data_IF_093499088489
#
_entry.id   IF_093499088489
#
_cell.length_a   1.000
_cell.length_b   1.000
_cell.length_c   1.000
_cell.angle_alpha   90.00
_cell.angle_beta   90.00
_cell.angle_gamma   90.00
#
_symmetry.space_group_name_H-M   'P 1'
#
loop_
_entity.id
_entity.type
_entity.pdbx_description
1 polymer ?
#
# COMPACT_ATOMS: atom_id res chain seq x y z
N UNK A 1 1.06 -21.06 -10.97
CA UNK A 1 1.63 -20.39 -10.36
C UNK A 1 3.00 -20.66 -9.21
N UNK A 2 2.93 -22.59 -9.47
CA UNK A 2 4.40 -23.42 -8.63
C UNK A 2 5.76 -22.68 -9.62
N UNK A 3 5.97 -22.86 -10.89
CA UNK A 3 6.45 -22.30 -11.61
C UNK A 3 7.05 -20.82 -11.23
N UNK A 4 6.31 -19.98 -10.93
CA UNK A 4 6.61 -18.77 -10.58
C UNK A 4 7.76 -18.50 -8.89
N UNK A 5 7.11 -19.85 -7.84
CA UNK A 5 7.45 -19.86 -6.85
C UNK A 5 9.10 -20.08 -6.46
N UNK A 6 9.43 -21.33 -7.57
CA UNK A 6 10.03 -22.23 -7.86
C UNK A 6 11.07 -21.34 -8.55
N UNK A 7 10.85 -20.01 -9.58
CA UNK A 7 11.45 -19.20 -9.66
C UNK A 7 12.42 -18.08 -8.81
N UNK A 8 11.08 -17.98 -7.74
CA UNK A 8 10.92 -16.84 -7.08
C UNK A 8 12.66 -17.70 -6.02
N UNK A 9 12.14 -18.62 -5.47
CA UNK A 9 13.46 -19.44 -4.55
C UNK A 9 14.48 -19.81 -5.24
N UNK A 10 14.65 -19.64 -6.51
CA UNK A 10 15.85 -20.02 -7.03
C UNK A 10 16.39 -18.91 -7.03
N UNK A 11 16.19 -17.56 -7.19
CA UNK A 11 16.69 -16.10 -7.59
C UNK A 11 16.88 -15.78 -6.11
N UNK A 12 16.53 -16.86 -4.91
CA UNK A 12 17.23 -16.19 -3.79
C UNK A 12 18.11 -16.97 -3.68
N UNK A 13 18.26 -18.20 -3.83
CA UNK A 13 19.66 -19.11 -3.73
C UNK A 13 20.65 -18.87 -4.62
N UNK A 14 20.78 -18.19 -5.55
CA UNK A 14 21.33 -17.82 -6.67
C UNK A 14 22.15 -16.49 -6.00
N UNK A 15 21.33 -15.54 -5.12
CA UNK A 15 21.47 -14.01 -5.16
C UNK A 15 22.29 -14.20 -3.20
N UNK A 16 22.05 -15.61 -2.74
CA UNK A 16 23.02 -15.71 -1.32
C UNK A 16 24.20 -15.47 -1.52
N UNK A 17 24.70 -14.89 -0.49
CA UNK A 17 26.17 -14.52 -0.47
C UNK A 17 27.06 -15.58 0.48
N UNK A 18 27.85 -16.70 -0.05
CA UNK A 18 28.09 -18.49 0.10
C UNK A 18 28.49 -17.93 1.99
N UNK A 19 29.35 -16.94 1.67
CA UNK A 19 30.04 -17.25 3.29
C UNK A 19 29.03 -16.85 4.56
N UNK A 20 28.09 -15.84 4.37
CA UNK A 20 26.84 -15.60 5.31
C UNK A 20 25.54 -15.46 5.03
N UNK A 21 25.03 -16.85 3.94
CA UNK A 21 23.67 -17.05 3.81
C UNK A 21 22.94 -15.78 3.35
N UNK A 22 23.40 -14.43 3.27
CA UNK A 22 22.78 -13.07 3.50
C UNK A 22 22.42 -12.93 2.06
N UNK A 23 21.11 -12.79 2.28
CA UNK A 23 20.59 -11.92 0.23
C UNK A 23 20.66 -10.70 0.71
N UNK A 24 20.85 -10.05 -0.72
CA UNK A 24 21.72 -8.91 -0.28
C UNK A 24 20.36 -7.83 -1.65
N UNK A 25 19.13 -7.52 -1.48
CA UNK A 25 18.62 -6.66 -2.35
C UNK A 25 18.80 -5.50 -3.23
N UNK A 26 18.78 -5.25 -3.81
CA UNK A 26 19.08 -3.83 -4.66
C UNK A 26 17.97 -3.15 -4.21
N UNK A 27 17.72 -1.75 -3.65
CA UNK A 27 16.60 -1.33 -3.32
C UNK A 27 16.99 0.25 -4.15
N UNK A 28 16.38 0.68 -4.87
CA UNK A 28 16.09 2.43 -5.18
C UNK A 28 15.37 2.86 -4.18
N UNK A 29 15.67 3.78 -3.54
CA UNK A 29 14.88 4.52 -2.47
C UNK A 29 13.59 5.64 -3.42
N UNK A 30 13.97 5.40 -4.39
CA UNK A 30 12.91 6.83 -5.35
C UNK A 30 12.40 6.56 -6.55
N UNK A 31 12.41 4.95 -6.65
CA UNK A 31 12.38 3.94 -8.03
C UNK A 31 11.23 4.61 -8.92
N UNK A 32 9.73 4.78 -7.70
CA UNK A 32 8.56 5.21 -8.15
C UNK A 32 8.20 6.21 -8.38
N UNK A 33 7.09 6.94 -9.43
CA UNK A 33 6.95 7.62 -9.49
C UNK A 33 6.20 8.63 -8.24
N UNK A 34 5.22 7.57 -7.57
CA UNK A 34 4.67 8.20 -6.19
C UNK A 34 6.10 8.37 -5.16
N UNK A 35 7.23 7.89 -5.64
CA UNK A 35 8.03 8.09 -4.45
C UNK A 35 8.79 7.13 -3.46
N UNK A 36 7.62 5.47 -4.27
CA UNK A 36 7.71 4.58 -3.02
C UNK A 36 9.09 3.97 -3.51
N UNK A 37 9.64 3.47 -2.24
CA UNK A 37 10.91 2.42 -3.13
C UNK A 37 10.59 1.32 -4.27
N UNK A 38 11.70 1.00 -4.79
CA UNK A 38 11.97 -0.29 -5.49
C UNK A 38 12.56 -0.82 -5.52
N UNK A 39 11.91 -2.65 -5.25
CA UNK A 39 13.29 -3.57 -5.26
C UNK A 39 13.37 -4.24 -5.90
N UNK A 40 14.87 -4.68 -6.31
CA UNK A 40 15.28 -5.85 -7.27
C UNK A 40 16.46 -6.66 -7.07
N UNK A 41 16.81 -7.36 -7.30
CA UNK A 41 17.96 -8.48 -7.53
C UNK A 41 18.69 -9.14 -6.10
N UNK A 42 17.72 -10.05 -5.57
CA UNK A 42 16.24 -10.30 -6.04
C UNK A 42 14.98 -9.10 -5.37
N UNK A 43 13.99 -9.31 -5.87
CA UNK A 43 12.55 -8.15 -5.32
C UNK A 43 12.45 -9.01 -3.56
N UNK A 44 12.76 -8.16 -2.97
CA UNK A 44 12.78 -8.89 -1.51
C UNK A 44 11.36 -8.25 -1.02
N UNK A 45 11.04 -7.79 -1.66
CA UNK A 45 9.40 -6.92 -1.30
C UNK A 45 8.29 -7.94 -1.25
N UNK A 46 8.35 -8.53 -2.92
CA UNK A 46 7.55 -10.10 -2.87
C UNK A 46 7.64 -11.03 -2.18
N UNK A 47 7.74 -10.98 -0.90
CA UNK A 47 7.39 -12.44 -0.60
C UNK A 47 6.34 -12.75 -0.25
N UNK A 48 6.13 -13.77 -0.56
CA UNK A 48 4.45 -14.91 -0.43
C UNK A 48 4.63 -14.22 0.60
N UNK A 49 2.81 -13.88 1.01
CA UNK A 49 2.39 -13.60 2.26
C UNK A 49 1.66 -14.96 2.85
N UNK A 50 1.48 -15.09 3.97
CA UNK A 50 1.56 -16.45 4.90
C UNK A 50 0.18 -16.93 4.08
N UNK A 51 -0.63 -16.61 3.89
CA UNK A 51 -2.24 -16.80 3.36
C UNK A 51 -2.05 -17.44 1.66
N UNK A 52 -0.88 -16.85 1.43
CA UNK A 52 -0.97 -17.40 0.06
C UNK A 52 -0.58 -19.18 -0.72
N UNK A 53 -0.46 -19.38 -1.71
CA UNK A 53 0.21 -20.62 -2.07
C UNK A 53 1.72 -20.81 -1.96
N UNK A 54 2.07 -22.11 -0.67
CA UNK A 54 3.53 -22.06 -0.92
C UNK A 54 3.99 -20.66 -0.03
N UNK A 55 3.18 -19.48 0.60
CA UNK A 55 3.42 -18.48 1.18
C UNK A 55 4.18 -18.42 2.85
N UNK A 56 3.78 -19.90 3.59
CA UNK A 56 4.62 -19.92 4.52
C UNK A 56 5.71 -20.37 4.44
N UNK A 57 5.67 -21.72 3.55
CA UNK A 57 7.21 -22.21 2.86
C UNK A 57 8.37 -20.96 2.11
N UNK A 58 7.60 -19.92 1.84
CA UNK A 58 8.43 -19.45 1.29
C UNK A 58 9.17 -18.37 2.42
N UNK A 59 8.28 -17.96 3.00
CA UNK A 59 8.88 -17.24 4.20
C UNK A 59 9.34 -18.11 5.15
N UNK A 60 9.64 -19.45 5.89
CA UNK A 60 10.61 -20.02 6.48
C UNK A 60 11.90 -20.10 5.77
N UNK A 61 12.26 -19.81 4.62
CA UNK A 61 13.57 -19.24 3.88
C UNK A 61 14.15 -18.15 4.54
N UNK A 62 13.80 -17.11 5.52
CA UNK A 62 13.71 -16.22 5.99
C UNK A 62 13.91 -16.47 7.35
N UNK A 63 15.20 -16.51 7.88
CA UNK A 63 15.99 -16.54 9.23
C UNK A 63 16.90 -15.48 9.76
N UNK A 64 16.40 -15.50 11.42
CA UNK A 64 17.54 -14.04 11.68
C UNK A 64 18.63 -14.95 12.60
N UNK A 65 19.88 -14.15 12.44
CA UNK A 65 20.49 -14.78 13.51
C UNK A 65 20.48 -15.42 14.80
N UNK A 66 20.94 -16.21 15.54
CA UNK A 66 20.79 -16.12 16.74
C UNK A 66 20.87 -15.23 17.59
N UNK A 67 19.97 -15.47 18.44
CA UNK A 67 19.59 -13.79 19.76
C UNK A 67 19.04 -12.69 18.99
N UNK A 68 19.23 -12.77 17.74
CA UNK A 68 18.26 -11.99 16.85
C UNK A 68 16.61 -12.57 17.09
N UNK A 69 15.79 -11.25 16.92
CA UNK A 69 14.38 -11.14 16.36
C UNK A 69 14.13 -10.62 15.19
N UNK A 70 12.86 -11.41 14.23
CA UNK A 70 12.56 -9.98 13.18
C UNK A 70 11.71 -9.52 13.97
N UNK A 71 11.38 -8.14 13.69
CA UNK A 71 10.26 -7.51 14.00
C UNK A 71 9.78 -6.72 13.10
N UNK A 72 8.27 -6.78 12.57
CA UNK A 72 7.76 -6.50 11.37
C UNK A 72 6.62 -4.97 12.46
N UNK A 73 6.99 -3.90 11.43
CA UNK A 73 6.41 -2.72 11.49
C UNK A 73 5.58 -2.36 10.59
N UNK A 74 3.89 -2.54 10.73
CA UNK A 74 3.12 -2.12 9.66
C UNK A 74 2.48 -0.66 9.76
N UNK A 75 2.28 0.03 8.76
CA UNK A 75 0.93 1.47 9.09
C UNK A 75 -0.06 0.77 8.73
N UNK A 76 -1.11 0.61 9.64
CA UNK A 76 -2.19 0.26 9.70
C UNK A 76 -3.37 1.33 8.63
N UNK A 77 -3.66 0.61 7.69
CA UNK A 77 -3.99 1.45 6.91
C UNK A 77 -4.20 2.95 5.81
N UNK A 78 -2.68 2.95 5.62
CA UNK A 78 -1.83 4.01 5.46
C UNK A 78 -2.78 4.70 4.50
N UNK A 79 -3.13 3.75 3.39
CA UNK A 79 -3.86 4.91 1.91
C UNK A 79 -5.14 5.32 2.36
N UNK A 80 -5.98 4.93 3.40
CA UNK A 80 -7.15 5.08 4.13
C UNK A 80 -7.40 6.62 4.74
N UNK A 81 -5.82 6.97 5.53
CA UNK A 81 -5.45 7.76 6.68
C UNK A 81 -4.94 9.05 5.86
N UNK A 82 -4.40 8.79 4.52
CA UNK A 82 -4.05 10.01 3.55
C UNK A 82 -5.12 10.29 2.78
N UNK A 83 -6.13 9.46 2.47
CA UNK A 83 -7.49 9.72 2.19
C UNK A 83 -8.17 10.34 2.99
N UNK A 84 -8.30 10.46 4.30
CA UNK A 84 -8.90 10.79 5.11
C UNK A 84 -8.43 12.13 5.19
N UNK A 85 -6.55 12.49 4.95
CA UNK A 85 -6.20 14.07 5.28
C UNK A 85 -6.33 14.37 3.96
N UNK A 86 -6.96 14.23 2.58
CA UNK A 86 -7.31 14.96 1.56
C UNK A 86 -8.67 15.15 1.59
N UNK A 87 -9.25 14.47 1.87
CA UNK A 87 -10.54 14.58 2.33
C UNK A 87 -11.01 16.07 3.22
N UNK A 88 -10.24 15.55 4.08
CA UNK A 88 -10.62 17.28 4.92
C UNK A 88 -11.94 17.04 5.88
N UNK A 89 -12.50 15.93 6.28
CA UNK A 89 -13.68 15.40 6.62
C UNK A 89 -13.29 15.19 7.53
N UNK A 90 -14.18 15.60 8.87
CA UNK A 90 -14.33 15.52 9.98
C UNK A 90 -14.66 13.81 10.46
N UNK A 91 -15.62 13.78 10.13
CA UNK A 91 -16.85 12.49 10.31
C UNK A 91 -15.80 11.43 10.06
N UNK A 92 -15.14 11.60 8.84
CA UNK A 92 -14.38 10.26 8.15
C UNK A 92 -13.17 10.16 8.49
N UNK A 93 -12.43 11.07 9.11
CA UNK A 93 -11.36 11.51 9.76
C UNK A 93 -11.45 10.64 11.24
N UNK A 94 -12.67 11.22 12.15
CA UNK A 94 -12.75 10.00 13.27
C UNK A 94 -12.72 8.86 13.35
N UNK A 95 -13.70 8.22 12.26
CA UNK A 95 -14.21 7.06 12.14
C UNK A 95 -13.10 6.31 11.89
N UNK A 96 -11.65 6.55 11.06
CA UNK A 96 -10.52 6.27 10.53
C UNK A 96 -9.57 6.04 11.96
N UNK A 97 -9.98 7.14 12.87
CA UNK A 97 -8.93 6.79 13.96
C UNK A 97 -9.68 6.24 15.17
N UNK A 98 -11.22 5.75 15.71
CA UNK A 98 -11.77 5.47 16.62
C UNK A 98 -12.63 4.66 16.24
N UNK A 99 -12.79 4.13 15.20
CA UNK A 99 -14.04 3.45 14.44
C UNK A 99 -13.11 2.06 13.55
N UNK A 100 -14.38 1.76 13.10
CA UNK A 100 -14.00 0.39 11.85
C UNK A 100 -14.50 1.10 10.61
N UNK A 101 -13.25 1.84 9.75
CA UNK A 101 -13.53 2.24 8.62
C UNK A 101 -14.36 1.76 7.36
N UNK A 102 -13.86 0.00 7.49
CA UNK A 102 -14.08 -0.25 6.51
C UNK A 102 -16.23 -0.98 6.76
N UNK A 103 -16.59 -0.72 8.18
CA UNK A 103 -17.72 -0.88 8.59
C UNK A 103 -18.27 0.22 7.85
N UNK A 104 -18.08 1.55 8.18
CA UNK A 104 -18.03 3.18 7.84
C UNK A 104 -18.35 2.80 5.93
N UNK A 105 -17.63 2.22 5.16
CA UNK A 105 -17.03 2.20 4.06
C UNK A 105 -18.44 1.34 3.12
N UNK A 106 -19.00 -0.05 4.15
CA UNK A 106 -19.49 -1.06 3.43
C UNK A 106 -20.96 -0.24 3.52
N UNK A 107 -21.01 0.60 4.85
CA UNK A 107 -22.62 1.26 5.14
C UNK A 107 -22.51 2.21 3.68
N UNK A 108 -21.92 3.18 3.55
CA UNK A 108 -21.72 4.10 2.64
C UNK A 108 -22.06 3.50 1.09
N UNK A 109 -20.97 2.34 1.02
CA UNK A 109 -21.27 1.62 -0.40
C UNK A 109 -22.79 0.27 -0.80
N UNK A 110 -23.38 0.22 0.62
CA UNK A 110 -24.11 -0.57 0.43
C UNK A 110 -24.24 -2.00 -0.09
N UNK A 111 -22.91 -2.56 0.96
CA UNK A 111 -22.27 -3.35 0.66
C UNK A 111 -23.15 -4.92 1.75
N UNK A 112 -22.69 -6.11 1.54
CA UNK A 112 -23.45 -6.87 2.42
C UNK A 112 -22.76 -7.28 3.38
N UNK A 113 -21.22 -7.36 3.25
CA UNK A 113 -19.95 -7.53 3.80
C UNK A 113 -19.17 -6.66 4.21
N UNK A 114 -18.91 -6.29 5.29
CA UNK A 114 -17.25 -5.85 5.71
C UNK A 114 -16.14 -6.25 5.22
N UNK A 115 -16.00 -7.13 4.58
CA UNK A 115 -14.75 -7.97 3.61
C UNK A 115 -14.87 -7.67 2.20
N UNK A 116 -16.53 -7.18 1.75
CA UNK A 116 -16.70 -7.12 0.52
C UNK A 116 -16.17 -5.29 0.44
N UNK A 117 -16.17 -4.78 1.44
CA UNK A 117 -16.14 -3.25 1.34
C UNK A 117 -14.54 -2.88 1.35
N UNK A 118 -13.72 -3.84 2.05
CA UNK A 118 -12.49 -3.51 2.13
C UNK A 118 -12.18 -3.68 0.97
N UNK A 119 -12.08 -4.87 0.61
CA UNK A 119 -11.74 -5.34 -1.01
C UNK A 119 -12.31 -4.13 -2.00
N UNK A 120 -13.45 -3.62 -2.01
CA UNK A 120 -14.07 -2.53 -2.39
C UNK A 120 -12.98 -1.17 -2.57
N UNK A 121 -13.10 -0.69 -1.28
CA UNK A 121 -12.59 0.62 -0.99
C UNK A 121 -10.85 0.35 -1.49
N UNK A 122 -10.11 -0.22 -1.36
CA UNK A 122 -9.20 -0.80 -2.24
C UNK A 122 -9.04 -0.57 -3.68
N UNK A 123 -9.74 -1.42 -4.35
CA UNK A 123 -9.96 -2.02 -5.44
C UNK A 123 -10.22 -0.75 -6.23
N UNK A 124 -11.35 0.44 -5.27
CA UNK A 124 -11.42 1.86 -6.16
C UNK A 124 -10.49 3.06 -6.14
N UNK A 125 -9.67 2.81 -4.79
CA UNK A 125 -9.08 3.57 -4.80
C UNK A 125 -7.61 3.28 -5.89
N UNK A 126 -7.16 2.21 -6.46
CA UNK A 126 -6.07 1.40 -7.13
C UNK A 126 -7.04 2.02 -8.79
N UNK A 127 -8.17 2.71 -8.67
CA UNK A 127 -8.63 3.02 -9.89
C UNK A 127 -9.11 1.51 -10.97
N UNK A 128 -9.83 0.58 -10.10
CA UNK A 128 -10.33 -0.75 -10.71
C UNK A 128 -11.43 -0.05 -12.06
N UNK A 129 -11.44 -0.44 -12.65
CA UNK A 129 -12.51 0.14 -13.76
C UNK A 129 -14.01 -1.02 -13.49
N UNK A 130 -15.00 -0.32 -13.61
CA UNK A 130 -16.29 -0.82 -13.17
C UNK A 130 -16.58 -2.20 -12.99
N UNK A 131 -16.18 -2.94 -14.54
CA UNK A 131 -15.87 -4.65 -14.24
C UNK A 131 -15.45 -5.38 -13.37
N UNK A 132 -14.41 -4.46 -12.76
CA UNK A 132 -13.39 -5.59 -11.71
C UNK A 132 -15.13 -5.24 -10.23
N UNK A 133 -14.89 -3.58 -9.83
CA UNK A 133 -16.10 -3.24 -8.82
C UNK A 133 -17.09 -3.98 -8.92
N UNK A 134 -17.50 -4.65 -10.16
CA UNK A 134 -18.90 -5.23 -10.54
C UNK A 134 -18.81 -6.57 -9.69
N UNK A 135 -17.57 -6.89 -10.47
CA UNK A 135 -16.87 -8.80 -10.06
C UNK A 135 -17.05 -9.13 -8.63
N UNK A 136 -16.81 -7.91 -7.70
CA UNK A 136 -16.70 -7.89 -5.96
C UNK A 136 -17.72 -8.24 -5.00
N UNK A 137 -19.13 -8.16 -6.23
CA UNK A 137 -20.42 -7.86 -5.66
C UNK A 137 -21.23 -9.02 -6.67
N UNK A 138 -20.32 -10.00 -7.22
CA UNK A 138 -20.83 -11.36 -8.17
C UNK A 138 -22.09 -10.24 -9.32
N UNK A 139 -21.54 -9.25 -9.43
CA UNK A 139 -22.21 -8.77 -10.85
C UNK A 139 -21.10 -8.34 -11.85
N UNK A 140 -21.69 -7.47 -12.83
CA UNK A 140 -20.61 -7.14 -14.02
C UNK A 140 -20.57 -5.75 -14.10
N UNK A 141 -20.36 -4.69 -15.50
CA UNK A 141 -20.29 -3.15 -14.98
C UNK A 141 -20.89 -2.64 -15.01
N UNK A 142 -22.79 -3.14 -15.28
CA UNK A 142 -23.53 -2.03 -15.04
C UNK A 142 -23.79 -2.08 -13.25
N UNK A 143 -23.32 -3.22 -12.55
CA UNK A 143 -23.65 -3.11 -10.77
C UNK A 143 -22.12 -2.55 -10.79
N UNK A 144 -21.45 -2.17 -11.27
CA UNK A 144 -20.18 -1.80 -10.54
C UNK A 144 -20.18 -0.71 -10.53
N UNK A 145 -20.67 0.01 -11.91
CA UNK A 145 -20.87 1.57 -12.20
C UNK A 145 -21.75 2.13 -11.14
N UNK A 146 -23.09 1.82 -10.72
CA UNK A 146 -24.01 1.41 -9.85
C UNK A 146 -23.40 1.92 -8.31
N UNK A 147 -22.47 0.95 -7.91
CA UNK A 147 -22.14 0.18 -6.83
C UNK A 147 -20.98 1.73 -6.82
N UNK A 148 -19.83 2.71 -7.35
CA UNK A 148 -19.22 3.72 -7.30
C UNK A 148 -20.22 4.98 -7.67
N UNK A 149 -21.44 5.03 -8.36
CA UNK A 149 -22.19 6.30 -8.00
C UNK A 149 -22.90 5.92 -6.65
N UNK A 150 -23.23 5.29 -6.28
CA UNK A 150 -23.72 5.55 -4.89
C UNK A 150 -23.06 5.63 -3.79
N UNK A 151 -21.91 5.02 -3.75
CA UNK A 151 -20.41 5.63 -2.84
C UNK A 151 -20.38 6.91 -2.98
N UNK A 152 -19.81 7.48 -4.26
CA UNK A 152 -19.63 8.94 -4.07
C UNK A 152 -20.84 9.78 -3.77
N UNK A 153 -22.04 9.10 -4.11
CA UNK A 153 -22.83 10.12 -3.26
C UNK A 153 -23.30 9.78 -2.00
N UNK A 154 -22.70 8.91 -1.07
CA UNK A 154 -22.63 8.65 0.01
C UNK A 154 -21.43 9.52 0.64
N UNK A 155 -20.18 9.85 -0.25
CA UNK A 155 -19.08 10.01 0.48
C UNK A 155 -18.92 11.18 -0.36
N UNK A 156 -19.70 12.62 -0.47
CA UNK A 156 -19.01 13.78 -1.17
C UNK A 156 -17.81 14.42 -0.72
N UNK A 157 -17.53 14.46 -0.08
CA UNK A 157 -16.18 14.88 0.23
C UNK A 157 -14.53 14.32 -0.72
N UNK A 158 -15.01 12.46 -0.94
CA UNK A 158 -14.09 11.99 -1.37
C UNK A 158 -14.96 12.15 -3.33
N UNK A 159 -15.79 12.48 -3.30
CA UNK A 159 -16.29 12.83 -5.08
C UNK A 159 -15.71 14.46 -4.87
N UNK A 160 -15.89 15.00 -4.52
CA UNK A 160 -14.64 16.54 -4.62
C UNK A 160 -13.82 16.29 -4.58
N UNK A 161 -12.79 15.35 -4.07
CA UNK A 161 -11.46 15.21 -3.37
C UNK A 161 -11.34 14.81 -5.16
N UNK A 162 -11.79 13.77 -5.75
CA UNK A 162 -11.17 13.23 -6.96
C UNK A 162 -11.58 14.14 -7.50
N UNK A 163 -12.44 15.21 -7.95
CA UNK A 163 -12.39 16.57 -9.05
C UNK A 163 -11.17 17.05 -9.42
N UNK A 164 -11.20 17.45 -7.42
CA UNK A 164 -9.87 18.27 -7.79
C UNK A 164 -8.39 17.54 -8.26
N UNK A 165 -8.32 16.13 -7.78
CA UNK A 165 -7.52 15.55 -8.48
C UNK A 165 -7.38 15.39 -9.97
N UNK A 166 -8.29 14.85 -10.61
CA UNK A 166 -8.30 14.65 -12.02
C UNK A 166 -8.17 16.30 -12.62
N UNK A 167 -9.14 17.62 -12.12
CA UNK A 167 -8.96 18.88 -12.39
C UNK A 167 -7.24 18.70 -12.31
N UNK A 168 -6.01 18.67 -11.52
CA UNK A 168 -4.62 18.94 -11.10
C UNK A 168 -4.19 18.08 -11.81
N UNK A 169 -4.32 16.33 -12.73
CA UNK A 169 -4.05 15.62 -13.22
C UNK A 169 -3.77 15.89 -14.65
N UNK A 170 -4.67 17.02 -15.35
CA UNK A 170 -5.15 17.24 -16.77
C UNK A 170 -4.11 17.80 -17.00
N UNK A 171 -3.24 18.55 -15.84
CA UNK A 171 -1.68 19.03 -15.91
C UNK A 171 -0.73 18.24 -16.71
N UNK A 172 -1.00 17.10 -16.34
CA UNK A 172 0.30 16.21 -16.01
C UNK A 172 1.18 15.57 -15.10
N UNK A 173 0.73 16.60 -13.87
CA UNK A 173 0.62 15.78 -12.17
C UNK A 173 0.29 16.56 -11.59
N UNK A 174 0.56 16.03 -10.59
CA UNK A 174 0.08 16.91 -8.82
C UNK A 174 0.97 17.39 -8.42
N UNK A 175 0.28 17.97 -7.15
CA UNK A 175 1.36 18.49 -5.94
C UNK A 175 1.34 17.20 -4.79
N UNK A 176 2.75 17.07 -4.07
CA UNK A 176 2.80 16.26 -2.99
C UNK A 176 2.76 16.88 -1.73
N UNK A 177 2.53 16.21 -0.73
CA UNK A 177 2.60 16.65 0.52
C UNK A 177 3.83 17.58 1.00
N UNK A 178 4.83 17.54 0.21
CA UNK A 178 6.03 18.04 0.47
C UNK A 178 6.58 19.14 -1.19
N UNK A 179 5.43 19.43 -1.50
CA UNK A 179 5.36 20.35 -2.56
C UNK A 179 6.25 19.74 -3.87
N UNK A 180 6.31 18.24 -4.17
CA UNK A 180 6.64 17.84 -5.44
C UNK A 180 5.80 17.85 -6.47
N UNK A 181 6.23 17.55 -7.61
CA UNK A 181 5.69 17.25 -8.78
C UNK A 181 5.56 15.79 -9.16
N UNK A 182 4.20 15.28 -8.76
CA UNK A 182 4.04 13.79 -8.92
C UNK A 182 3.56 13.39 -10.22
N UNK A 183 4.38 12.90 -11.04
CA UNK A 183 3.97 12.85 -12.36
C UNK A 183 2.93 12.03 -12.77
N UNK A 184 1.61 11.92 -13.47
CA UNK A 184 0.55 11.35 -14.01
C UNK A 184 0.37 10.27 -15.25
N UNK A 185 0.91 9.16 -15.17
CA UNK A 185 0.63 8.23 -15.97
C UNK A 185 -1.20 8.10 -16.84
N UNK A 186 -1.88 8.09 -15.75
CA UNK A 186 -3.20 7.99 -16.47
C UNK A 186 -3.96 8.76 -15.39
N UNK A 187 -5.25 9.45 -15.91
CA UNK A 187 -6.35 10.03 -14.92
C UNK A 187 -7.10 9.07 -14.05
N UNK A 188 -6.96 7.80 -14.25
CA UNK A 188 -7.69 6.86 -13.50
C UNK A 188 -6.27 6.66 -11.94
N UNK A 189 -5.54 6.65 -12.39
CA UNK A 189 -4.39 6.86 -11.65
C UNK A 189 -4.16 7.62 -10.39
N UNK A 190 -4.69 8.78 -10.86
CA UNK A 190 -3.80 10.37 -10.12
C UNK A 190 -4.45 9.77 -8.82
N UNK A 191 -5.98 9.56 -8.61
CA UNK A 191 -6.25 9.72 -6.59
C UNK A 191 -4.81 8.47 -6.16
N UNK A 192 -4.91 7.28 -6.89
CA UNK A 192 -4.01 6.56 -6.19
C UNK A 192 -2.37 7.04 -6.20
N UNK A 193 -1.91 7.52 -7.08
CA UNK A 193 -0.73 7.99 -7.26
C UNK A 193 -0.63 9.35 -6.10
N UNK A 194 -1.48 10.35 -5.77
CA UNK A 194 -1.59 10.84 -4.91
C UNK A 194 -1.68 10.35 -2.89
N UNK A 195 -2.51 9.50 -3.00
CA UNK A 195 -2.67 8.73 -1.98
C UNK A 195 -1.18 8.04 -1.47
N UNK A 196 -0.74 7.41 -2.17
CA UNK A 196 0.73 6.78 -1.94
C UNK A 196 2.16 7.59 -2.30
N UNK A 197 1.88 8.37 -2.92
CA UNK A 197 3.12 9.26 -2.91
C UNK A 197 3.13 10.38 -1.54
N UNK A 198 1.88 10.99 -0.92
CA UNK A 198 1.72 10.94 0.48
C UNK A 198 1.86 9.94 1.25
N UNK A 199 1.51 8.69 1.42
CA UNK A 199 2.07 7.46 1.93
C UNK A 199 3.36 7.17 2.45
N UNK A 200 4.24 7.28 1.32
CA UNK A 200 5.60 7.27 0.68
C UNK A 200 6.45 8.12 1.63
N UNK A 201 6.04 9.32 1.48
CA UNK A 201 6.60 10.61 2.13
C UNK A 201 6.51 10.09 3.94
N UNK A 202 5.56 9.94 4.09
CA UNK A 202 5.22 9.71 5.82
C UNK A 202 5.96 8.48 6.75
N UNK A 203 6.30 7.27 5.75
CA UNK A 203 6.87 5.95 5.39
C UNK A 203 8.55 6.31 5.48
N UNK A 204 9.03 7.27 4.79
CA UNK A 204 9.89 7.57 4.65
C UNK A 204 10.33 8.63 5.90
N UNK A 205 9.75 9.34 6.62
CA UNK A 205 10.09 10.34 7.91
C UNK A 205 9.83 9.71 8.72
N UNK A 206 8.73 8.23 9.38
CA UNK A 206 8.38 7.58 9.81
C UNK A 206 10.01 6.61 10.30
N UNK A 207 10.73 6.84 9.30
CA UNK A 207 12.03 5.26 8.88
C UNK A 207 12.95 6.19 10.19
N UNK A 208 13.50 7.61 9.01
CA UNK A 208 14.41 8.58 10.16
C UNK A 208 14.13 8.90 12.00
N UNK A 209 12.66 8.97 11.95
CA UNK A 209 12.32 9.34 13.41
C UNK A 209 12.50 7.95 14.32
N UNK A 210 12.28 6.46 13.33
CA UNK A 210 12.74 5.30 14.11
C UNK A 210 13.83 4.81 14.47
N UNK A 211 14.67 5.29 13.27
CA UNK A 211 16.28 5.29 13.29
C UNK A 211 16.91 6.21 14.52
N UNK A 212 16.80 7.56 14.64
CA UNK A 212 16.71 8.16 15.67
C UNK A 212 16.45 7.62 16.97
N UNK A 213 15.21 7.76 17.24
CA UNK A 213 15.28 6.88 18.86
C UNK A 213 15.65 5.71 19.36
N UNK A 214 15.59 4.71 18.09
CA UNK A 214 16.11 3.60 18.36
C UNK A 214 17.54 3.66 18.72
N UNK A 215 18.57 4.73 18.12
CA UNK A 215 19.78 5.52 18.62
C UNK A 215 19.91 5.76 19.71
N UNK A 216 18.85 6.88 19.97
CA UNK A 216 18.71 7.17 21.35
C UNK A 216 18.73 6.33 22.67
N UNK A 217 17.89 5.50 22.33
CA UNK A 217 17.48 4.54 23.47
C UNK A 217 18.40 3.28 23.83
N UNK A 218 19.91 3.20 22.78
CA UNK A 218 20.96 1.88 22.54
C UNK A 218 20.34 0.78 22.15
N UNK A 219 19.28 0.87 21.42
CA UNK A 219 18.44 -0.59 20.55
C UNK A 219 19.54 -0.99 19.58
N UNK A 220 20.47 -2.47 20.46
CA UNK A 220 21.07 -2.82 18.80
C UNK A 220 20.28 -3.65 17.78
N UNK A 221 20.35 -3.23 17.15
CA UNK A 221 19.25 -2.83 15.77
C UNK A 221 19.75 -3.17 14.32
N UNK A 222 18.83 -3.72 13.16
CA UNK A 222 19.36 -3.58 11.88
C UNK A 222 18.32 -3.49 11.00
N UNK A 223 18.15 -2.81 10.11
CA UNK A 223 17.06 -2.69 9.07
C UNK A 223 17.41 -3.42 8.25
N UNK A 224 16.28 -4.57 7.36
CA UNK A 224 16.44 -5.76 6.93
C UNK A 224 15.62 -5.55 5.89
N UNK A 225 14.41 -4.58 5.68
CA UNK A 225 13.02 -4.75 4.88
C UNK A 225 12.59 -3.31 4.78
N UNK A 226 12.22 -2.33 4.16
CA UNK A 226 11.33 -1.24 3.97
C UNK A 226 10.52 -1.91 2.80
N UNK A 227 8.96 -2.58 3.03
CA UNK A 227 8.28 -3.09 2.34
C UNK A 227 7.04 -2.06 2.33
N UNK A 228 6.78 -0.80 1.29
CA UNK A 228 5.91 -0.30 0.97
C UNK A 228 5.20 0.79 2.91
N UNK A 229 4.75 0.09 3.48
CA UNK A 229 3.86 0.69 4.68
C UNK A 229 4.77 -0.39 5.79
N UNK A 230 5.46 -1.27 5.66
CA UNK A 230 6.44 -2.16 6.42
C UNK A 230 7.83 -1.67 6.62
N UNK A 231 8.29 -1.79 8.09
CA UNK A 231 9.67 -1.61 8.18
C UNK A 231 10.26 -3.21 8.76
N UNK A 232 11.14 -3.58 8.63
CA UNK A 232 11.41 -4.96 9.00
C UNK A 232 12.97 -4.35 9.27
#
# INVERSE_FOLDING_TARGET
LVGKRIAQVRSWLEAAHEDTGRVHGYVNTNGAVTGRMTHSKPNLAQVPSSSSLYGPECRSCWIVPKGYKLVGIDASGLELRMLAHYMNDADYTNTILTGDIHTANQLAAGLATRDSAKTFIYAYLYGAGDEKIGSIVGGGRAKGKKLKDSFLKATPALAKLKENVAQSAAKGYITGLDGRKVFIRSEHAALNSCLQSAGSLIMKQALIILDRYAILWGIDYKFVGNIHDEFQ
#
